data_IF_493044298616
#
_entry.id   IF_493044298616
#
_cell.length_a   1.000
_cell.length_b   1.000
_cell.length_c   1.000
_cell.angle_alpha   90.00
_cell.angle_beta   90.00
_cell.angle_gamma   90.00
#
_symmetry.space_group_name_H-M   'P 1'
#
loop_
_entity.id
_entity.type
_entity.pdbx_description
1 polymer ?
#
# COMPACT_ATOMS: atom_id res chain seq x y z
N UNK A 1 -10.56 -4.65 -15.14
CA UNK A 1 -10.29 -3.95 -14.36
C UNK A 1 -10.85 -2.95 -13.30
N UNK A 2 -10.74 -3.48 -12.46
CA UNK A 2 -11.62 -3.18 -11.24
C UNK A 2 -10.77 -1.80 -10.43
N UNK A 3 -11.70 -0.58 -10.79
CA UNK A 3 -10.91 0.65 -9.59
C UNK A 3 -12.07 0.45 -8.48
N UNK A 4 -11.46 0.85 -7.40
CA UNK A 4 -12.30 1.20 -5.90
C UNK A 4 -11.32 2.46 -5.54
N UNK A 5 -12.63 3.30 -4.82
CA UNK A 5 -11.80 4.65 -4.31
C UNK A 5 -11.82 4.51 -2.83
N UNK A 6 -10.91 4.31 -2.24
CA UNK A 6 -10.32 4.28 -0.95
C UNK A 6 -10.32 5.53 -0.26
N UNK A 7 -11.47 5.40 0.76
CA UNK A 7 -11.49 6.90 1.75
C UNK A 7 -10.12 7.00 2.90
N UNK A 8 -9.27 5.91 2.74
CA UNK A 8 -8.43 6.04 3.91
C UNK A 8 -7.05 4.83 3.61
N UNK A 9 -5.96 5.14 3.86
CA UNK A 9 -5.06 4.50 3.69
C UNK A 9 -4.10 4.49 4.87
N UNK A 10 -4.09 3.24 5.45
CA UNK A 10 -2.77 2.77 6.02
C UNK A 10 -1.52 2.49 5.53
N UNK A 11 -0.57 2.20 6.25
CA UNK A 11 0.72 1.41 5.53
C UNK A 11 1.45 1.21 6.99
N UNK A 12 2.04 0.02 6.97
CA UNK A 12 3.22 -0.48 7.50
C UNK A 12 4.34 -1.25 7.13
N UNK A 13 5.47 -0.58 7.29
CA UNK A 13 6.66 -1.43 6.66
C UNK A 13 6.81 -2.97 7.40
N UNK A 14 7.02 -3.66 5.69
CA UNK A 14 7.14 -5.29 6.40
C UNK A 14 8.35 -6.01 7.24
N UNK A 15 9.10 -4.91 7.99
CA UNK A 15 10.16 -5.02 8.76
C UNK A 15 9.50 -4.95 10.17
N UNK A 16 8.14 -4.40 10.31
CA UNK A 16 7.59 -4.16 11.61
C UNK A 16 7.01 -4.99 11.83
N UNK A 17 6.20 -5.72 11.32
CA UNK A 17 5.09 -7.03 10.71
C UNK A 17 5.47 -8.27 11.82
N UNK A 18 5.25 -8.89 12.70
CA UNK A 18 5.69 -9.99 13.49
C UNK A 18 5.14 -10.89 12.34
N UNK A 19 3.69 -11.30 12.24
CA UNK A 19 2.94 -12.25 11.48
C UNK A 19 1.91 -11.63 10.91
N UNK A 20 1.63 -12.20 9.40
CA UNK A 20 0.26 -11.94 8.74
C UNK A 20 0.28 -13.28 7.87
N UNK A 21 -1.70 -13.05 8.63
CA UNK A 21 -2.52 -14.03 7.82
C UNK A 21 -3.62 -13.36 6.78
N UNK A 22 -4.27 -13.79 6.13
CA UNK A 22 -4.97 -13.40 4.57
C UNK A 22 -5.64 -12.14 4.53
N UNK A 23 -5.91 -11.65 6.24
CA UNK A 23 -6.72 -10.93 6.59
C UNK A 23 -6.37 -10.13 7.65
N UNK A 24 -5.52 -10.76 8.59
CA UNK A 24 -4.39 -10.38 9.52
C UNK A 24 -3.79 -9.79 10.01
N UNK A 25 -2.77 -8.89 10.20
CA UNK A 25 -1.35 -8.42 10.55
C UNK A 25 -1.31 -8.28 12.30
N UNK A 26 -0.14 -9.11 12.38
CA UNK A 26 0.56 -8.89 13.47
C UNK A 26 1.42 -7.72 13.19
N UNK A 27 1.66 -6.76 14.81
CA UNK A 27 2.90 -5.96 14.26
C UNK A 27 4.08 -5.88 15.48
N UNK A 28 4.98 -6.02 15.44
CA UNK A 28 6.15 -6.24 16.44
C UNK A 28 5.41 -5.35 17.87
N UNK A 29 6.44 -5.52 18.97
CA UNK A 29 5.61 -4.80 20.14
C UNK A 29 6.07 -3.01 19.57
N UNK A 30 5.48 -2.08 20.08
CA UNK A 30 5.35 -0.84 19.97
C UNK A 30 5.33 0.06 18.05
N UNK A 31 4.98 -1.15 17.41
CA UNK A 31 4.60 -0.31 16.04
C UNK A 31 2.79 -0.45 16.15
N UNK A 32 2.65 0.60 14.70
CA UNK A 32 1.73 0.66 14.44
C UNK A 32 1.26 1.12 12.99
N UNK A 33 0.45 1.16 12.25
CA UNK A 33 0.23 1.23 11.43
C UNK A 33 0.06 2.64 11.32
N UNK A 34 0.79 3.27 10.14
CA UNK A 34 0.68 5.00 9.70
C UNK A 34 -0.01 5.19 8.74
N UNK A 35 -1.20 6.21 9.57
CA UNK A 35 -2.40 6.47 8.94
C UNK A 35 -1.92 7.82 8.00
N UNK A 36 -1.90 7.60 6.18
CA UNK A 36 -1.41 8.56 5.31
C UNK A 36 -2.47 9.54 5.43
N UNK A 37 -2.06 10.48 5.76
CA UNK A 37 -2.91 12.22 5.13
C UNK A 37 -3.08 12.64 4.27
N UNK A 38 -4.34 11.79 3.34
CA UNK A 38 -4.64 12.09 1.79
C UNK A 38 -5.27 13.38 1.51
N UNK A 39 -4.47 13.89 0.19
CA UNK A 39 -4.99 14.95 -0.57
C UNK A 39 -5.90 14.81 -1.75
N UNK A 40 -7.21 14.26 -1.09
CA UNK A 40 -8.14 13.17 -1.82
C UNK A 40 -8.23 12.23 -1.66
N UNK A 41 -8.88 11.20 -2.35
CA UNK A 41 -9.03 9.65 -2.68
C UNK A 41 -7.81 9.12 -3.17
N UNK A 42 -7.31 7.84 -2.06
CA UNK A 42 -6.47 6.93 -3.10
C UNK A 42 -7.31 6.09 -3.79
N UNK A 43 -6.92 5.47 -4.98
CA UNK A 43 -6.97 4.96 -5.99
C UNK A 43 -6.57 3.51 -5.92
N UNK A 44 -7.09 2.27 -6.00
CA UNK A 44 -7.31 1.37 -5.99
C UNK A 44 -7.59 0.09 -7.22
N UNK A 45 -6.91 -0.77 -8.22
CA UNK A 45 -6.82 -1.08 -9.33
C UNK A 45 -6.23 -2.30 -9.09
N UNK A 46 -6.74 -3.59 -9.08
CA UNK A 46 -6.41 -5.24 -9.53
C UNK A 46 -6.95 -5.56 -11.33
N UNK A 47 -5.60 -5.88 -11.58
CA UNK A 47 -5.42 -6.61 -12.80
C UNK A 47 -4.95 -8.25 -12.84
N UNK A 48 -5.61 -9.01 -13.26
CA UNK A 48 -5.27 -10.12 -13.36
C UNK A 48 -4.47 -10.29 -14.59
N UNK A 49 -3.02 -10.88 -14.94
CA UNK A 49 -2.04 -11.65 -16.29
C UNK A 49 -2.46 -13.05 -16.10
N UNK A 50 -2.17 -13.48 -17.18
CA UNK A 50 -1.71 -14.74 -17.31
C UNK A 50 -0.48 -14.60 -18.61
N UNK A 51 0.93 -14.51 -17.80
CA UNK A 51 2.11 -14.68 -18.73
C UNK A 51 2.05 -16.44 -18.71
N UNK A 52 3.59 -16.73 -19.72
CA UNK A 52 3.97 -18.21 -19.34
C UNK A 52 4.08 -19.13 -18.09
N UNK A 53 4.71 -17.93 -17.08
CA UNK A 53 5.16 -18.34 -16.00
C UNK A 53 3.58 -18.79 -14.72
N UNK A 54 2.22 -18.62 -15.57
CA UNK A 54 1.13 -18.74 -14.52
C UNK A 54 0.59 -17.24 -14.08
N UNK A 55 -0.72 -17.70 -13.78
CA UNK A 55 -1.74 -16.32 -13.48
C UNK A 55 -1.35 -15.52 -12.06
N UNK A 56 -1.00 -14.34 -12.55
CA UNK A 56 -0.60 -13.46 -11.61
C UNK A 56 -1.56 -11.90 -11.43
N UNK A 57 -2.08 -11.87 -10.23
CA UNK A 57 -2.69 -10.51 -9.91
C UNK A 57 -1.51 -9.41 -9.71
N UNK A 58 -2.09 -8.19 -10.23
CA UNK A 58 -1.22 -6.74 -10.11
C UNK A 58 -1.94 -6.01 -9.44
N UNK A 59 -1.66 -5.78 -8.30
CA UNK A 59 -2.04 -4.46 -7.48
C UNK A 59 -1.82 -3.11 -7.67
N UNK A 60 -2.36 -1.86 -7.98
CA UNK A 60 -1.93 -1.14 -7.78
C UNK A 60 -2.83 -0.10 -7.43
N UNK A 61 -2.44 0.88 -6.14
CA UNK A 61 -2.88 2.00 -5.17
C UNK A 61 -1.87 2.99 -5.12
N UNK A 62 -2.48 4.12 -5.70
CA UNK A 62 -2.12 5.46 -6.39
C UNK A 62 -2.58 6.67 -4.79
N UNK A 63 -2.18 6.95 -4.37
CA UNK A 63 -2.44 8.12 -3.60
C UNK A 63 -1.46 9.19 -3.25
N UNK A 64 -1.80 10.72 -3.31
CA UNK A 64 -1.31 11.90 -3.19
C UNK A 64 -1.53 12.80 -1.80
N UNK A 65 -0.29 12.41 -1.74
CA UNK A 65 -0.40 13.41 -0.03
C UNK A 65 0.70 14.72 0.25
N UNK A 66 -0.11 15.99 0.72
CA UNK A 66 1.04 17.21 1.16
C UNK A 66 2.09 16.61 1.89
N UNK A 67 3.20 17.30 0.83
CA UNK A 67 4.70 17.03 1.85
C UNK A 67 4.26 17.62 3.14
N UNK A 68 4.83 16.76 4.04
CA UNK A 68 4.89 17.62 5.96
C UNK A 68 6.55 16.88 6.04
N UNK A 69 6.58 16.91 7.06
CA UNK A 69 7.93 16.36 8.13
C UNK A 69 7.82 15.12 7.88
N UNK A 70 6.42 14.65 8.60
CA UNK A 70 5.89 13.11 8.56
C UNK A 70 5.70 12.62 6.96
N UNK A 71 5.83 13.22 6.19
CA UNK A 71 5.89 12.56 5.07
C UNK A 71 7.33 12.18 4.37
N UNK A 72 8.47 12.69 4.89
CA UNK A 72 9.35 12.18 4.73
C UNK A 72 9.95 11.06 5.29
N UNK A 73 9.30 10.24 6.14
CA UNK A 73 9.72 9.08 6.90
C UNK A 73 9.06 7.74 5.86
N UNK A 74 8.43 8.51 4.80
CA UNK A 74 7.82 7.26 3.70
C UNK A 74 9.11 7.42 2.61
N UNK A 75 10.00 8.57 2.72
CA UNK A 75 10.94 8.72 1.28
C UNK A 75 12.59 8.25 1.76
N UNK A 76 12.15 7.69 3.21
CA UNK A 76 13.65 7.03 3.39
C UNK A 76 13.90 5.84 4.23
N UNK A 77 15.31 4.95 3.60
CA UNK A 77 15.01 3.65 2.33
C UNK A 77 14.10 2.74 2.22
N UNK A 78 13.02 2.93 2.99
CA UNK A 78 11.56 1.71 3.31
C UNK A 78 10.41 1.70 1.83
N UNK A 79 11.24 0.63 1.10
CA UNK A 79 10.87 0.63 -0.09
C UNK A 79 9.05 -0.16 0.01
N UNK A 80 9.23 -1.24 1.19
CA UNK A 80 8.14 -2.60 0.81
C UNK A 80 7.31 -2.26 2.01
N UNK A 81 6.23 -2.35 1.73
CA UNK A 81 4.92 -2.05 3.05
C UNK A 81 3.89 -3.35 2.75
N UNK A 82 3.19 -3.54 3.36
CA UNK A 82 1.40 -3.81 3.83
C UNK A 82 0.65 -2.61 3.78
N UNK A 83 0.11 -2.46 3.11
CA UNK A 83 -1.07 -1.88 2.70
C UNK A 83 -2.56 -1.64 3.34
N UNK A 84 -3.24 -1.23 4.66
CA UNK A 84 -4.48 -1.06 4.87
C UNK A 84 -4.95 -0.30 4.26
N UNK A 85 -6.53 -0.92 3.19
CA UNK A 85 -7.29 0.12 2.12
C UNK A 85 -8.30 0.22 3.05
N UNK A 86 -9.26 1.32 3.43
CA UNK A 86 -10.53 1.62 3.43
C UNK A 86 -11.47 2.26 2.90
N UNK A 87 -12.66 1.09 2.61
CA UNK A 87 -13.51 1.71 1.63
C UNK A 87 -15.06 1.97 2.25
N UNK A 88 -15.83 1.99 1.87
CA UNK A 88 -17.32 2.06 2.05
C UNK A 88 -18.44 1.10 2.28
N UNK A 89 -17.78 -0.29 1.89
CA UNK A 89 -18.29 -1.63 2.12
C UNK A 89 -17.54 -1.79 3.17
N UNK A 90 -16.28 -1.94 3.54
CA UNK A 90 -14.68 -2.68 4.92
C UNK A 90 -13.99 -1.93 4.09
N UNK A 91 -12.81 -2.91 4.90
CA UNK A 91 -11.38 -2.47 4.99
C UNK A 91 -10.84 -4.21 4.18
N UNK A 92 -9.76 -3.77 3.40
CA UNK A 92 -8.81 -4.72 2.65
C UNK A 92 -7.66 -4.54 2.96
N UNK A 93 -6.71 -5.77 2.79
CA UNK A 93 -4.92 -5.30 2.56
C UNK A 93 -4.72 -5.83 1.15
N UNK A 94 -3.75 -5.25 0.79
CA UNK A 94 -3.14 -4.93 -0.50
C UNK A 94 -1.65 -5.35 -0.02
N UNK A 95 -0.48 -6.18 -0.43
CA UNK A 95 0.31 -6.79 -0.30
C UNK A 95 0.70 -7.92 0.78
N UNK A 96 1.65 -8.59 0.96
CA UNK A 96 1.85 -9.56 2.19
C UNK A 96 3.62 -9.69 2.56
N UNK A 97 4.08 -10.43 3.38
CA UNK A 97 5.45 -10.41 3.96
C UNK A 97 6.31 -10.87 2.82
N UNK A 98 5.63 -12.11 1.73
CA UNK A 98 6.03 -12.31 0.53
C UNK A 98 6.25 -11.74 -0.77
N UNK A 99 5.10 -11.33 -1.06
CA UNK A 99 4.66 -10.36 -2.18
C UNK A 99 4.25 -8.80 -1.51
N UNK A 100 4.95 -7.79 -0.68
CA UNK A 100 5.17 -6.69 -0.64
C UNK A 100 4.61 -5.80 -1.55
N UNK A 101 3.69 -4.72 -0.72
CA UNK A 101 3.85 -3.38 -1.91
C UNK A 101 4.66 -3.09 -2.13
N UNK A 102 5.58 -2.31 -3.36
CA UNK A 102 7.12 -1.95 -3.56
C UNK A 102 6.11 0.04 -3.85
N UNK A 103 7.02 0.53 -3.16
CA UNK A 103 6.57 1.51 -3.27
C UNK A 103 7.35 2.83 -3.96
N UNK A 104 6.64 3.46 -4.98
CA UNK A 104 7.55 4.62 -5.53
C UNK A 104 6.35 5.92 -5.56
N UNK A 105 7.40 7.41 -5.15
CA UNK A 105 7.26 8.09 -5.17
C UNK A 105 7.90 9.08 -6.24
N UNK A 106 6.89 10.23 -6.43
CA UNK A 106 7.17 11.23 -7.33
C UNK A 106 6.84 12.70 -6.78
N UNK A 107 7.29 13.62 -6.32
CA UNK A 107 7.31 14.90 -5.69
C UNK A 107 6.98 16.27 -6.55
N UNK A 108 6.80 17.56 -6.06
CA UNK A 108 6.98 18.37 -6.83
C UNK A 108 6.93 19.60 -6.26
N UNK A 109 7.55 19.46 -5.06
CA UNK A 109 7.72 20.70 -3.58
C UNK A 109 6.68 20.61 -2.56
N UNK A 110 5.52 20.42 -3.35
CA UNK A 110 3.90 20.63 -2.15
C UNK A 110 3.41 19.16 -1.83
N UNK A 111 3.55 18.56 -3.02
CA UNK A 111 3.08 17.36 -2.94
C UNK A 111 4.07 15.79 -3.48
N UNK A 112 3.16 15.07 -2.56
CA UNK A 112 3.92 13.55 -2.90
C UNK A 112 2.97 12.76 -3.48
N UNK A 113 3.45 12.19 -4.99
CA UNK A 113 2.27 10.78 -5.37
C UNK A 113 2.92 9.89 -4.53
N UNK A 114 2.33 8.74 -4.39
CA UNK A 114 2.47 7.53 -4.08
C UNK A 114 2.13 6.52 -4.79
N UNK A 115 2.77 5.69 -5.20
CA UNK A 115 2.05 4.41 -6.22
C UNK A 115 2.66 2.96 -5.51
N UNK A 116 2.39 2.23 -4.81
CA UNK A 116 2.22 0.86 -4.36
C UNK A 116 1.85 0.32 -5.63
N UNK A 117 2.99 -1.08 -6.07
CA UNK A 117 2.39 -1.87 -6.60
C UNK A 117 3.23 -3.33 -6.11
N UNK A 118 1.69 -3.91 -5.82
CA UNK A 118 2.28 -5.45 -5.43
C UNK A 118 1.95 -6.64 -6.85
N UNK A 119 2.77 -7.77 -6.35
CA UNK A 119 2.23 -8.85 -7.94
C UNK A 119 2.41 -9.60 -6.96
N UNK A 120 1.80 -11.14 -7.34
CA UNK A 120 1.24 -12.07 -6.13
C UNK A 120 0.94 -13.29 -7.40
N UNK A 121 1.02 -14.83 -6.72
CA UNK A 121 0.58 -15.72 -7.98
C UNK A 121 -1.44 -15.41 -7.74
N UNK A 122 -2.07 -15.99 -8.44
CA UNK A 122 -3.79 -16.13 -8.29
C UNK A 122 -3.52 -18.08 -8.08
#
# INVERSE_FOLDING_TARGET
MNKVICKRLEIVHVQDIDKMYADQVTLKPGKTFTQLILEGKAEYSSQSQTPDAGPVVNETVTAKIRLTQESYIIKFPLRYYVIRLYTDAGAFIVGSLDYPAELTFKDDKVYVNLTFKASRPL
#
